data_IF_598758461519
#
_entry.id   IF_598758461519
#
_cell.length_a   1.000
_cell.length_b   1.000
_cell.length_c   1.000
_cell.angle_alpha   90.00
_cell.angle_beta   90.00
_cell.angle_gamma   90.00
#
_symmetry.space_group_name_H-M   'P 1'
#
loop_
_entity.id
_entity.type
_entity.pdbx_description
1 polymer ?
#
# COMPACT_ATOMS: atom_id res chain seq x y z
N UNK A 1 10.30 13.50 -17.58
CA UNK A 1 9.93 13.09 -16.90
C UNK A 1 9.00 11.60 -17.72
N UNK A 2 9.33 10.69 -17.69
CA UNK A 2 8.44 9.57 -18.11
C UNK A 2 7.33 8.98 -17.54
N UNK A 3 6.14 9.14 -17.84
CA UNK A 3 4.82 8.50 -16.70
C UNK A 3 4.91 7.30 -17.34
N UNK A 4 4.64 6.70 -16.09
CA UNK A 4 4.72 4.98 -15.87
C UNK A 4 2.84 5.25 -15.81
N UNK A 5 2.95 3.99 -16.80
CA UNK A 5 1.27 3.56 -17.15
C UNK A 5 1.16 2.64 -15.49
N UNK A 6 0.25 2.86 -15.08
CA UNK A 6 -0.01 2.23 -13.37
C UNK A 6 -1.67 1.58 -13.52
N UNK A 7 -2.13 0.67 -11.82
CA UNK A 7 -3.07 0.05 -12.16
C UNK A 7 -3.43 0.47 -10.87
N UNK A 8 -5.07 0.14 -10.66
CA UNK A 8 -5.85 0.32 -9.54
C UNK A 8 -6.07 -0.66 -9.48
N UNK A 9 -6.55 -1.68 -8.53
CA UNK A 9 -7.24 -2.69 -8.32
C UNK A 9 -7.74 -2.45 -6.90
N UNK A 10 -8.76 -3.04 -7.14
CA UNK A 10 -9.98 -3.61 -5.92
C UNK A 10 -10.65 -4.88 -5.45
N UNK A 11 -10.66 -5.22 -4.61
CA UNK A 11 -11.37 -6.08 -3.94
C UNK A 11 -12.07 -6.03 -2.46
N UNK A 12 -13.52 -6.40 -2.49
CA UNK A 12 -14.54 -6.53 -1.44
C UNK A 12 -14.46 -8.14 -0.84
N UNK A 13 -15.01 -8.13 0.18
CA UNK A 13 -15.74 -9.28 0.56
C UNK A 13 -14.51 -10.36 0.71
N UNK A 14 -13.47 -10.37 0.44
CA UNK A 14 -12.27 -11.54 0.68
C UNK A 14 -12.45 -11.67 1.90
N UNK A 15 -12.18 -13.06 1.88
CA UNK A 15 -11.36 -13.50 3.18
C UNK A 15 -9.48 -13.96 3.42
N UNK A 16 -9.49 -14.25 4.43
CA UNK A 16 -7.94 -14.10 5.12
C UNK A 16 -6.93 -14.68 4.23
N UNK A 17 -7.30 -15.83 3.72
CA UNK A 17 -6.97 -16.67 2.56
C UNK A 17 -6.10 -15.99 1.41
N UNK A 18 -7.49 -15.38 1.10
CA UNK A 18 -7.21 -14.70 -0.03
C UNK A 18 -6.45 -13.65 -0.18
N UNK A 19 -6.29 -12.56 0.94
CA UNK A 19 -5.50 -11.50 0.83
C UNK A 19 -4.02 -11.92 1.19
N UNK A 20 -3.55 -12.94 1.99
CA UNK A 20 -2.51 -13.45 2.16
C UNK A 20 -1.78 -14.07 0.34
N UNK A 21 -3.11 -14.64 -0.66
CA UNK A 21 -2.69 -14.91 -1.33
C UNK A 21 -2.01 -13.75 -2.46
N UNK A 22 -3.59 -12.58 -1.99
CA UNK A 22 -3.11 -11.43 -3.41
C UNK A 22 -1.68 -10.51 -2.81
N UNK A 23 -1.01 -10.66 -1.20
CA UNK A 23 -0.04 -10.02 -0.79
C UNK A 23 1.14 -10.37 -1.08
N UNK A 24 1.07 -12.29 -1.21
CA UNK A 24 1.95 -12.84 -1.59
C UNK A 24 2.36 -12.60 -3.30
N UNK A 25 1.31 -12.56 -4.06
CA UNK A 25 1.49 -12.21 -5.40
C UNK A 25 1.77 -10.88 -6.07
N UNK A 26 1.19 -10.20 -5.48
CA UNK A 26 1.74 -8.98 -5.81
C UNK A 26 2.80 -8.17 -5.13
N UNK A 27 3.17 -8.90 -4.03
CA UNK A 27 3.84 -7.93 -3.26
C UNK A 27 5.44 -8.53 -3.14
N UNK A 28 6.60 -8.25 -2.87
CA UNK A 28 7.85 -8.99 -3.11
C UNK A 28 8.31 -9.65 -1.43
N UNK A 29 8.86 -10.23 -0.95
CA UNK A 29 9.23 -10.75 0.01
C UNK A 29 10.00 -9.68 0.83
N UNK A 30 10.46 -8.22 0.30
CA UNK A 30 11.48 -7.22 0.78
C UNK A 30 10.21 -5.73 1.36
N UNK A 31 9.06 -6.11 0.93
CA UNK A 31 7.97 -5.50 1.79
C UNK A 31 7.93 -4.97 3.02
N UNK A 32 7.72 -3.76 3.13
CA UNK A 32 7.68 -2.96 4.57
C UNK A 32 6.27 -3.11 4.38
N UNK A 33 5.97 -3.63 5.84
CA UNK A 33 4.26 -3.38 6.37
C UNK A 33 3.77 -2.60 7.38
N UNK A 34 2.69 -1.66 7.23
CA UNK A 34 2.14 -0.99 8.46
C UNK A 34 0.96 -0.77 8.90
N UNK A 35 0.72 -1.64 10.00
CA UNK A 35 -0.18 -2.13 10.83
C UNK A 35 -0.64 -1.16 11.50
N UNK A 36 -2.33 -1.13 11.36
CA UNK A 36 -3.04 -0.34 12.44
C UNK A 36 -4.24 -1.07 13.34
N UNK A 37 -4.15 -0.64 14.46
CA UNK A 37 -5.40 -0.91 15.53
C UNK A 37 -5.83 0.57 16.05
N UNK A 38 -7.18 0.18 16.92
CA UNK A 38 -7.42 1.52 17.70
C UNK A 38 -6.93 2.05 18.27
N UNK A 39 -5.85 1.68 18.99
CA UNK A 39 -4.85 2.05 20.14
C UNK A 39 -3.22 1.89 19.95
N UNK A 40 -2.44 1.83 18.12
CA UNK A 40 -1.43 1.67 18.27
C UNK A 40 -1.49 1.57 16.49
N UNK A 41 -0.17 1.93 15.96
CA UNK A 41 0.02 1.43 14.81
C UNK A 41 1.62 0.97 14.42
N UNK A 42 2.47 -0.11 13.89
CA UNK A 42 3.25 -0.76 14.11
C UNK A 42 3.70 -0.42 12.56
N UNK A 43 5.07 -0.20 12.13
CA UNK A 43 5.87 -0.11 11.19
C UNK A 43 7.18 -1.38 11.32
N UNK A 44 6.86 -2.66 9.98
CA UNK A 44 7.34 -3.53 10.32
C UNK A 44 8.53 -3.67 9.23
N UNK A 45 9.48 -4.31 9.57
CA UNK A 45 10.54 -4.41 8.41
C UNK A 45 10.35 -5.97 7.86
N UNK A 46 10.75 -6.13 6.21
CA UNK A 46 10.23 -7.29 5.62
C UNK A 46 10.42 -8.32 6.08
N UNK A 47 11.23 -8.76 6.76
CA UNK A 47 11.28 -10.13 7.23
C UNK A 47 10.42 -10.55 8.46
N UNK A 48 9.54 -9.64 9.23
CA UNK A 48 8.36 -10.03 10.21
C UNK A 48 7.26 -10.12 9.79
N UNK A 49 6.54 -10.55 10.55
CA UNK A 49 4.72 -11.25 10.37
C UNK A 49 4.25 -10.41 10.24
N UNK A 50 2.89 -10.55 9.75
CA UNK A 50 1.46 -9.54 9.24
C UNK A 50 1.16 -10.36 10.58
N UNK A 51 0.33 -9.45 11.62
CA UNK A 51 -0.51 -10.04 12.62
C UNK A 51 -1.50 -9.24 12.02
N UNK A 52 -2.56 -10.12 11.49
CA UNK A 52 -3.75 -10.14 10.88
C UNK A 52 -5.02 -9.46 11.65
N UNK A 53 -4.88 -9.65 13.09
CA UNK A 53 -5.75 -8.94 14.07
C UNK A 53 -5.95 -7.19 14.09
N UNK A 54 -4.94 -6.80 13.60
CA UNK A 54 -5.09 -5.38 12.86
C UNK A 54 -6.52 -4.97 12.29
N UNK A 55 -6.91 -3.39 12.55
CA UNK A 55 -8.14 -3.04 11.52
C UNK A 55 -7.86 -3.03 10.38
N UNK A 56 -6.66 -2.35 9.96
CA UNK A 56 -6.14 -2.13 9.27
C UNK A 56 -4.47 -2.07 8.64
N UNK A 57 -4.82 -2.58 7.24
CA UNK A 57 -2.88 -2.77 7.13
C UNK A 57 -2.31 -2.46 5.36
N UNK A 58 -1.40 -2.27 5.33
CA UNK A 58 -0.78 -1.89 4.00
C UNK A 58 0.52 -2.43 3.87
N UNK A 59 0.92 -2.85 2.85
CA UNK A 59 2.42 -3.62 2.48
C UNK A 59 2.49 -2.87 1.31
N UNK A 60 3.70 -2.52 1.20
CA UNK A 60 4.59 -1.83 0.31
C UNK A 60 5.86 -2.06 -0.11
N UNK A 61 6.40 -1.68 -1.28
CA UNK A 61 7.57 -1.71 -1.58
C UNK A 61 7.92 -0.89 -2.59
N UNK A 62 8.86 -0.89 -3.02
CA UNK A 62 9.44 -0.14 -4.67
C UNK A 62 8.10 -0.20 -5.96
N UNK A 63 7.29 -0.90 -6.13
CA UNK A 63 6.64 -0.74 -7.44
C UNK A 63 5.05 -0.67 -6.97
N UNK A 64 4.79 -1.17 -5.51
CA UNK A 64 3.30 -1.44 -5.60
C UNK A 64 2.72 -1.34 -4.24
N UNK A 65 1.58 -0.61 -3.81
CA UNK A 65 1.22 -0.81 -2.18
C UNK A 65 0.33 -1.31 -2.04
N UNK A 66 -0.43 -2.32 -1.71
CA UNK A 66 -1.60 -3.19 -1.03
C UNK A 66 -2.01 -2.65 0.22
N UNK A 67 -3.18 -2.51 0.37
CA UNK A 67 -3.88 -1.56 1.65
C UNK A 67 -5.26 -2.90 1.64
N UNK A 68 -5.44 -3.02 3.02
CA UNK A 68 -6.49 -3.49 3.59
C UNK A 68 -7.32 -3.01 4.87
N UNK A 69 -8.76 -2.98 4.78
CA UNK A 69 -9.55 -3.13 5.92
C UNK A 69 -10.14 -4.40 6.47
N UNK A 70 -10.34 -4.58 7.41
CA UNK A 70 -10.95 -5.88 7.99
C UNK A 70 -12.72 -5.05 8.74
N UNK A 71 -13.16 -5.76 7.51
CA UNK A 71 -15.08 -5.47 7.87
C UNK A 71 -15.69 -7.05 8.35
N UNK A 72 -15.93 -7.41 10.12
CA UNK A 72 -16.26 -8.82 10.56
C UNK A 72 -14.79 -9.70 10.19
N UNK A 73 -15.42 -10.73 9.36
CA UNK A 73 -14.71 -11.89 9.25
C UNK A 73 -14.00 -11.46 7.69
N UNK A 74 -14.48 -10.58 7.27
CA UNK A 74 -14.07 -10.10 5.48
C UNK A 74 -12.79 -9.04 5.38
N UNK A 75 -12.52 -9.06 4.50
CA UNK A 75 -11.71 -7.73 4.18
C UNK A 75 -11.95 -7.15 2.88
N UNK A 76 -11.46 -5.66 2.69
CA UNK A 76 -12.11 -4.82 1.68
C UNK A 76 -9.97 -5.07 1.30
N UNK A 77 -10.02 -4.35 -0.52
CA UNK A 77 -8.48 -4.69 -0.50
C UNK A 77 -8.69 -3.43 -1.82
N UNK A 78 -7.33 -2.30 -1.77
CA UNK A 78 -6.99 -1.51 -2.75
C UNK A 78 -5.24 -2.00 -3.32
N UNK A 79 -4.86 -2.11 -4.22
CA UNK A 79 -4.05 -2.31 -4.76
C UNK A 79 -3.77 -1.28 -5.60
N UNK A 80 -2.45 -0.62 -5.59
CA UNK A 80 -2.39 0.59 -6.21
C UNK A 80 -0.75 0.11 -6.98
N UNK A 81 -0.55 0.31 -8.08
CA UNK A 81 0.91 -0.84 -8.75
C UNK A 81 1.07 0.16 -9.85
N UNK A 82 2.74 -0.38 -10.16
CA UNK A 82 2.96 0.30 -11.40
C UNK A 82 4.10 -0.58 -12.21
N UNK A 83 3.73 -2.25 -11.45
CA UNK A 83 3.98 -3.33 -11.86
C UNK A 83 3.57 -3.89 -13.59
N UNK A 84 4.15 -4.42 -14.42
CA UNK A 84 2.93 -4.95 -15.70
C UNK A 84 2.62 -5.78 -15.69
N UNK A 85 2.84 -6.62 -14.30
CA UNK A 85 1.59 -7.81 -14.14
C UNK A 85 1.05 -7.92 -13.32
N UNK A 86 0.29 -6.14 -12.77
CA UNK A 86 -0.66 -6.24 -12.06
C UNK A 86 -2.07 -6.28 -12.54
N UNK A 87 -1.83 -6.42 -13.99
CA UNK A 87 -3.50 -6.72 -14.61
C UNK A 87 -3.87 -8.02 -15.13
N UNK A 88 -5.18 -8.46 -14.46
CA UNK A 88 -5.63 -10.07 -15.17
C UNK A 88 -5.78 -10.51 -13.77
N UNK A 89 -6.04 -10.32 -12.46
CA UNK A 89 -6.32 -11.36 -11.65
C UNK A 89 -7.54 -10.64 -11.46
N UNK A 90 -8.35 -12.01 -11.54
CA UNK A 90 -9.35 -12.11 -11.33
C UNK A 90 -10.19 -11.77 -9.90
N UNK A 91 -9.07 -11.86 -8.61
CA UNK A 91 -9.71 -11.06 -7.40
C UNK A 91 -9.94 -9.61 -7.23
N UNK A 92 -9.04 -9.25 -8.34
CA UNK A 92 -8.95 -7.40 -8.51
C UNK A 92 -9.98 -6.91 -9.73
N UNK A 93 -10.87 -6.21 -8.98
CA UNK A 93 -11.66 -5.69 -10.35
C UNK A 93 -10.46 -4.17 -10.43
N UNK A 94 -10.22 -4.22 -11.74
CA UNK A 94 -9.74 -2.64 -12.28
C UNK A 94 -10.92 -1.17 -11.81
N UNK A 95 -10.17 -0.70 -11.56
CA UNK A 95 -10.96 0.86 -11.19
C UNK A 95 -10.61 1.53 -12.36
N UNK A 96 -11.13 1.92 -13.40
CA UNK A 96 -10.90 3.13 -14.40
C UNK A 96 -10.02 2.68 -15.08
N UNK A 97 -9.53 3.01 -16.38
CA UNK A 97 -8.77 2.46 -17.79
C UNK A 97 -7.30 3.45 -17.83
N UNK A 98 -7.20 4.49 -17.17
CA UNK A 98 -6.77 5.26 -17.69
C UNK A 98 -5.50 6.10 -16.29
N UNK A 99 -4.79 5.24 -15.97
CA UNK A 99 -3.77 5.51 -14.71
C UNK A 99 -2.31 5.69 -15.13
N UNK A 100 -2.06 6.90 -14.35
CA UNK A 100 -0.28 7.31 -14.53
C UNK A 100 -0.18 7.20 -13.24
N UNK A 101 1.13 7.18 -13.02
CA UNK A 101 2.23 7.61 -11.85
C UNK A 101 3.36 8.49 -11.64
N UNK A 102 3.15 9.73 -11.18
CA UNK A 102 4.19 10.37 -10.42
C UNK A 102 4.76 9.77 -9.67
N UNK A 103 6.39 10.11 -9.18
CA UNK A 103 6.80 9.61 -8.12
C UNK A 103 7.43 11.45 -7.30
N UNK A 104 7.40 10.91 -5.84
CA UNK A 104 7.68 12.34 -5.24
C UNK A 104 8.70 11.93 -3.97
N UNK A 105 9.38 12.89 -3.92
CA UNK A 105 10.26 12.45 -2.63
C UNK A 105 8.99 12.65 -0.96
N UNK A 106 9.22 11.68 -0.13
CA UNK A 106 8.85 12.08 1.14
C UNK A 106 9.74 11.73 2.14
N UNK A 107 9.44 12.59 3.28
CA UNK A 107 10.25 12.15 4.96
C UNK A 107 9.77 11.72 5.57
N UNK A 108 10.19 11.28 6.53
CA UNK A 108 9.66 10.96 8.18
C UNK A 108 9.51 12.23 8.99
N UNK A 109 8.41 12.55 9.56
CA UNK A 109 8.36 13.37 10.70
C UNK A 109 9.68 13.50 11.78
N UNK A 110 10.32 14.40 12.21
CA UNK A 110 11.10 14.22 12.93
C UNK A 110 10.38 13.42 14.61
N UNK A 111 11.33 12.49 15.25
CA UNK A 111 10.96 12.10 16.23
C UNK A 111 10.57 12.75 17.38
N UNK A 112 10.54 14.34 16.97
CA UNK A 112 10.19 15.34 17.99
C UNK A 112 8.83 16.12 17.72
N UNK A 113 8.14 15.82 16.60
CA UNK A 113 6.74 15.81 16.25
C UNK A 113 6.01 14.65 16.23
N UNK A 114 4.91 15.03 17.43
CA UNK A 114 4.11 14.13 17.47
C UNK A 114 2.72 13.96 16.59
N UNK A 115 2.70 13.79 15.70
CA UNK A 115 0.95 13.60 14.91
C UNK A 115 0.40 12.13 15.53
N UNK A 116 0.97 11.41 15.76
CA UNK A 116 0.10 10.08 16.76
C UNK A 116 0.62 10.03 18.12
N UNK A 117 -0.54 9.34 18.99
CA UNK A 117 -0.31 9.56 20.67
C UNK A 117 0.89 8.70 21.22
N UNK A 118 1.36 8.14 20.39
CA UNK A 118 2.42 6.97 20.29
C UNK A 118 3.67 7.37 19.30
N UNK A 119 4.78 7.40 19.36
CA UNK A 119 5.26 8.07 18.85
C UNK A 119 5.63 6.82 17.59
N UNK A 120 6.04 6.84 16.15
CA UNK A 120 6.07 5.70 15.62
C UNK A 120 7.92 5.59 15.50
N UNK A 121 8.14 4.15 15.73
CA UNK A 121 9.72 4.11 15.58
C UNK A 121 9.54 3.21 13.71
N UNK A 122 10.51 3.80 13.16
CA UNK A 122 11.13 3.46 12.12
C UNK A 122 12.81 3.22 11.68
N UNK A 123 12.82 1.75 11.11
CA UNK A 123 13.99 1.82 10.85
C UNK A 123 15.07 3.04 10.22
N UNK A 124 16.32 3.65 10.75
CA UNK A 124 17.17 4.22 9.49
C UNK A 124 17.24 3.84 8.23
N UNK A 125 17.09 2.44 7.93
CA UNK A 125 17.44 2.22 6.49
C UNK A 125 15.81 2.33 5.74
N UNK A 126 15.04 2.54 6.22
CA UNK A 126 13.71 2.67 5.08
C UNK A 126 14.06 4.10 4.56
N UNK A 127 14.33 4.29 3.50
CA UNK A 127 14.06 5.61 2.64
C UNK A 127 12.34 5.38 2.10
N UNK A 128 11.61 6.69 2.14
CA UNK A 128 10.63 6.66 1.73
C UNK A 128 10.18 6.90 0.63
N UNK A 129 9.52 7.44 -0.28
CA UNK A 129 8.79 7.75 -1.76
C UNK A 129 7.02 8.10 -1.35
N UNK A 130 6.49 8.58 -2.02
CA UNK A 130 5.51 8.92 -2.48
C UNK A 130 5.02 8.22 -4.02
N UNK A 131 3.73 7.66 -4.27
CA UNK A 131 3.51 7.41 -5.72
C UNK A 131 2.15 8.19 -5.74
N UNK A 132 1.95 8.82 -6.86
CA UNK A 132 0.82 9.74 -6.95
C UNK A 132 0.11 9.11 -8.31
N UNK A 133 -1.24 8.32 -7.89
CA UNK A 133 -1.89 7.77 -8.83
C UNK A 133 -2.64 8.58 -9.56
N UNK A 134 -2.85 8.97 -10.86
CA UNK A 134 -3.28 10.40 -12.06
C UNK A 134 -4.24 9.56 -12.56
N UNK A 135 -5.45 10.09 -12.55
CA UNK A 135 -6.34 9.66 -13.73
C UNK A 135 -6.45 11.09 -15.00
N UNK A 136 -5.93 10.28 -15.54
CA UNK A 136 -5.30 10.73 -17.14
C UNK A 136 -6.24 12.01 -18.09
N UNK A 137 -7.26 11.47 -18.02
CA UNK A 137 -8.62 11.63 -18.30
C UNK A 137 -8.82 13.39 -17.39
N UNK A 138 -8.41 13.05 -16.55
CA UNK A 138 -9.01 14.17 -15.43
C UNK A 138 -8.09 15.60 -15.10
N UNK A 139 -6.41 14.80 -15.22
CA UNK A 139 -5.43 15.24 -14.30
C UNK A 139 -5.56 15.06 -12.99
N UNK A 140 -6.44 14.15 -12.07
CA UNK A 140 -6.68 14.58 -11.38
C UNK A 140 -5.69 13.65 -10.28
N UNK A 141 -5.36 13.63 -9.18
CA UNK A 141 -4.62 12.47 -8.19
C UNK A 141 -5.86 12.67 -7.02
N UNK A 142 -6.00 10.93 -7.62
CA UNK A 142 -6.46 10.35 -6.72
C UNK A 142 -6.55 9.39 -5.61
N UNK A 143 -4.93 8.97 -6.05
CA UNK A 143 -4.29 7.94 -4.57
C UNK A 143 -3.39 8.36 -4.77
N UNK A 144 -2.48 8.54 -3.25
CA UNK A 144 -1.28 8.57 -3.31
C UNK A 144 -0.84 7.81 -1.77
N UNK A 145 0.16 6.61 -3.07
CA UNK A 145 0.13 5.36 -2.35
C UNK A 145 2.07 5.73 -1.48
N UNK A 146 2.47 4.96 -0.62
CA UNK A 146 3.84 4.98 0.12
C UNK A 146 4.76 4.41 -1.05
N UNK A 147 5.80 4.59 -1.11
CA UNK A 147 6.96 3.40 -1.49
C UNK A 147 8.28 3.27 -0.90
N UNK A 148 9.23 2.24 -1.07
CA UNK A 148 10.62 2.25 -0.67
C UNK A 148 11.12 3.37 -2.09
N UNK A 149 12.17 4.03 -1.31
CA UNK A 149 13.15 4.31 -2.50
C UNK A 149 13.95 3.75 -3.48
#
# INVERSE_FOLDING_TARGET
>A
MSEATAFVGTANNINQGILQSLIGHHVSKQAWRFLRWPDRVELLEPTEAIDYSCREGQVFNQDCELRWKRQGDHYSVLLLSVAENSEGEETLAGVGNNWTAEERNANFYPPTETRFPRGLAYSEKLDIGQRYFIDKDTGTVHFIALRVK
#
